data_IF_638461898090
#
_entry.id   IF_638461898090
#
_cell.length_a   1.000
_cell.length_b   1.000
_cell.length_c   1.000
_cell.angle_alpha   90.00
_cell.angle_beta   90.00
_cell.angle_gamma   90.00
#
_symmetry.space_group_name_H-M   'P 1'
#
loop_
_entity.id
_entity.type
_entity.pdbx_description
1 polymer ?
#
# COMPACT_ATOMS: atom_id res chain seq x y z
N UNK A 1 32.42 3.98 -15.11
CA UNK A 1 31.87 3.77 -14.00
C UNK A 1 30.03 4.31 -13.74
N UNK A 2 29.57 3.21 -13.67
CA UNK A 2 27.81 3.55 -13.41
C UNK A 2 27.82 4.39 -12.27
N UNK A 3 26.65 5.27 -12.10
CA UNK A 3 26.51 6.17 -10.89
C UNK A 3 25.40 5.49 -10.54
N UNK A 4 25.84 5.09 -8.94
CA UNK A 4 24.66 4.25 -8.40
C UNK A 4 23.76 5.63 -7.72
N UNK A 5 22.89 5.16 -7.85
CA UNK A 5 21.47 5.88 -7.48
C UNK A 5 21.69 5.13 -6.00
N UNK A 6 21.67 6.40 -4.98
CA UNK A 6 21.16 6.08 -3.73
C UNK A 6 20.17 6.90 -3.88
N UNK A 7 18.83 6.67 -2.86
CA UNK A 7 17.55 7.57 -3.11
C UNK A 7 17.80 8.15 -1.95
N UNK A 8 17.17 9.13 -2.13
CA UNK A 8 17.61 10.10 -1.14
C UNK A 8 17.04 9.45 0.39
N UNK A 9 17.88 9.88 1.34
CA UNK A 9 17.75 9.20 2.73
C UNK A 9 16.88 9.97 3.72
N UNK A 10 16.22 11.28 3.00
CA UNK A 10 15.58 11.71 3.87
C UNK A 10 13.67 11.68 3.91
N UNK A 11 13.74 10.98 2.45
CA UNK A 11 12.14 10.01 2.67
C UNK A 11 12.33 8.72 3.36
N UNK A 12 13.41 8.17 2.79
CA UNK A 12 13.54 6.53 3.86
C UNK A 12 12.96 7.14 5.38
N UNK A 13 13.87 8.26 5.83
CA UNK A 13 13.75 8.42 7.59
C UNK A 13 12.46 8.87 7.76
N UNK A 14 11.64 10.15 6.92
CA UNK A 14 10.32 10.19 7.30
C UNK A 14 9.37 9.60 7.18
N UNK A 15 9.37 8.40 6.59
CA UNK A 15 8.86 7.40 6.49
C UNK A 15 8.32 6.61 7.45
N UNK A 16 9.70 6.36 7.88
CA UNK A 16 10.41 5.22 9.08
C UNK A 16 9.54 6.08 10.50
N UNK A 17 9.89 7.24 10.63
CA UNK A 17 9.37 8.03 11.77
C UNK A 17 8.01 7.97 11.70
N UNK A 18 7.26 7.96 10.29
CA UNK A 18 5.48 7.41 10.41
C UNK A 18 5.18 6.09 10.65
N UNK A 19 5.73 5.80 9.99
CA UNK A 19 5.67 4.21 10.15
C UNK A 19 5.92 3.71 11.43
N UNK A 20 6.55 4.92 12.99
CA UNK A 20 7.07 4.59 13.91
C UNK A 20 6.13 5.01 14.95
N UNK A 21 5.45 6.23 14.20
CA UNK A 21 4.32 6.89 14.48
C UNK A 21 2.68 5.86 14.68
N UNK A 22 2.96 4.76 13.50
CA UNK A 22 2.12 3.99 13.27
C UNK A 22 2.41 2.52 13.77
N UNK A 23 3.00 2.63 14.70
CA UNK A 23 3.83 1.03 15.12
C UNK A 23 3.34 -0.31 14.20
N UNK A 24 2.83 -1.61 14.80
CA UNK A 24 2.27 -2.67 13.89
C UNK A 24 1.32 -2.71 13.76
N UNK A 25 0.57 -2.49 15.18
CA UNK A 25 -0.96 -1.71 15.31
C UNK A 25 -1.83 -1.39 14.60
N UNK A 26 -1.28 -0.08 14.26
CA UNK A 26 -1.67 0.88 13.00
C UNK A 26 -1.70 0.87 11.50
N UNK A 27 -0.44 -0.25 11.40
CA UNK A 27 -0.33 -0.73 9.79
C UNK A 27 -1.42 -2.03 9.58
N UNK A 28 -1.38 -2.89 10.47
CA UNK A 28 -2.61 -3.38 10.88
C UNK A 28 -3.77 -2.93 10.78
N UNK A 29 -4.19 -2.23 11.07
CA UNK A 29 -5.70 -1.36 11.35
C UNK A 29 -5.84 -0.80 9.73
N UNK A 30 -4.68 -0.18 8.94
CA UNK A 30 -4.92 0.18 7.79
C UNK A 30 -4.89 -0.77 6.80
N UNK A 31 -4.77 -1.78 6.95
CA UNK A 31 -5.19 -2.85 6.01
C UNK A 31 -6.57 -3.70 6.44
N UNK A 32 -6.70 -3.91 7.94
CA UNK A 32 -8.29 -4.15 8.21
C UNK A 32 -9.32 -3.30 7.41
N UNK A 33 -9.17 -2.16 8.14
CA UNK A 33 -9.81 -1.05 7.11
C UNK A 33 -9.81 -0.39 6.02
N UNK A 34 -8.88 -1.37 4.91
CA UNK A 34 -9.09 -1.90 3.98
C UNK A 34 -9.73 -2.93 3.31
N UNK A 35 -9.66 -4.08 3.98
CA UNK A 35 -10.07 -4.99 3.71
C UNK A 35 -11.89 -4.90 4.07
N UNK A 36 -12.46 -4.07 4.92
CA UNK A 36 -13.79 -3.73 5.51
C UNK A 36 -14.14 -3.18 4.21
N UNK A 37 -13.30 -1.78 4.26
CA UNK A 37 -13.88 -1.09 2.61
C UNK A 37 -14.06 -1.88 1.78
N UNK A 38 -12.84 -2.98 1.53
CA UNK A 38 -13.19 -3.27 -0.10
C UNK A 38 -14.26 -4.59 0.16
N UNK A 39 -14.70 -5.09 1.58
CA UNK A 39 -16.22 -6.06 1.60
C UNK A 39 -17.20 -5.33 1.38
N UNK A 40 -17.18 -3.78 1.62
CA UNK A 40 -18.30 -2.61 1.02
C UNK A 40 -18.40 -2.48 -0.09
N UNK A 41 -17.48 -2.92 -0.74
CA UNK A 41 -17.45 -2.54 -2.56
C UNK A 41 -17.35 -1.03 -2.52
N UNK A 42 -16.20 -0.32 -1.50
CA UNK A 42 -15.61 1.17 -1.42
C UNK A 42 -14.67 0.98 -1.62
N UNK A 43 -14.08 1.11 -3.27
CA UNK A 43 -12.79 0.01 -3.83
C UNK A 43 -12.22 1.36 -4.00
N UNK A 44 -12.22 2.53 -3.90
CA UNK A 44 -11.66 3.90 -3.88
C UNK A 44 -10.62 4.03 -2.56
N UNK A 45 -11.69 3.38 -1.49
CA UNK A 45 -11.72 4.06 0.03
C UNK A 45 -10.40 2.59 0.21
N UNK A 46 -10.65 1.62 -0.53
CA UNK A 46 -9.92 0.76 0.00
C UNK A 46 -8.61 0.49 -0.48
N UNK A 47 -8.40 1.35 -1.83
CA UNK A 47 -7.15 1.46 -2.64
C UNK A 47 -6.22 2.15 -1.89
N UNK A 48 -6.72 3.50 -1.58
CA UNK A 48 -6.28 4.45 -0.49
C UNK A 48 -5.63 3.87 0.79
N UNK A 49 -6.41 3.03 1.16
CA UNK A 49 -5.98 2.49 3.05
C UNK A 49 -5.03 1.45 2.32
N UNK A 50 -4.71 0.51 1.69
CA UNK A 50 -4.00 -0.82 1.04
C UNK A 50 -3.09 0.31 0.52
N UNK A 51 -2.76 1.82 0.02
CA UNK A 51 -1.84 2.44 -0.59
C UNK A 51 -0.87 3.19 0.59
N UNK A 52 -2.00 3.86 1.34
CA UNK A 52 -0.78 4.25 2.94
C UNK A 52 -0.53 3.06 3.12
N UNK A 53 -0.81 1.96 4.00
CA UNK A 53 -0.10 0.67 4.18
C UNK A 53 1.27 0.33 3.99
N UNK A 54 0.83 0.13 2.41
CA UNK A 54 2.29 -0.20 1.44
C UNK A 54 3.61 1.60 1.76
N UNK A 55 3.21 2.20 1.69
CA UNK A 55 3.43 3.74 1.74
C UNK A 55 4.33 3.73 3.03
N UNK A 56 3.91 3.24 4.13
CA UNK A 56 4.81 2.96 5.27
C UNK A 56 5.34 1.20 5.83
N UNK A 57 5.96 1.02 4.29
CA UNK A 57 6.59 -0.60 4.38
C UNK A 57 5.79 -1.74 4.40
N UNK A 58 4.57 -1.47 5.14
CA UNK A 58 3.15 -2.86 5.30
C UNK A 58 2.82 -3.28 3.68
N UNK A 59 4.20 -4.07 2.69
CA UNK A 59 4.25 -3.71 1.47
C UNK A 59 4.09 -5.93 1.89
N UNK A 60 3.11 -6.20 2.08
CA UNK A 60 2.88 -7.79 1.90
C UNK A 60 2.13 -8.74 0.61
N UNK A 61 2.42 -9.62 0.20
CA UNK A 61 1.53 -10.15 -0.51
C UNK A 61 0.40 -10.19 -0.61
N UNK A 62 -0.28 -10.11 0.16
CA UNK A 62 -1.96 -10.03 0.43
C UNK A 62 -2.29 -8.24 0.47
N UNK A 63 -1.21 -7.59 1.00
CA UNK A 63 -1.93 -5.95 0.24
C UNK A 63 -1.94 -5.43 -0.76
N UNK A 64 -1.06 -6.08 -1.39
CA UNK A 64 -1.12 -6.01 -3.35
C UNK A 64 -1.73 -6.96 -3.94
N UNK A 65 -2.20 -8.14 -2.93
CA UNK A 65 -3.54 -8.74 -3.90
C UNK A 65 -5.08 -8.25 -3.70
N UNK A 66 -4.93 -7.57 -2.28
CA UNK A 66 -6.33 -7.07 -2.03
C UNK A 66 -6.20 -5.81 -2.69
N UNK A 67 -5.33 -5.02 -2.82
CA UNK A 67 -5.67 -3.95 -3.49
C UNK A 67 -5.76 -4.28 -5.29
N UNK A 68 -4.85 -4.72 -5.54
CA UNK A 68 -5.47 -5.54 -6.74
C UNK A 68 -6.87 -5.73 -7.04
N UNK A 69 -7.27 -6.31 -6.42
CA UNK A 69 -9.22 -6.82 -6.62
C UNK A 69 -9.72 -5.51 -6.47
N UNK A 70 -9.65 -4.49 -5.40
CA UNK A 70 -10.43 -3.14 -5.63
C UNK A 70 -9.97 -2.78 -6.63
N UNK A 71 -8.62 -2.54 -7.38
CA UNK A 71 -8.83 -2.09 -8.56
C UNK A 71 -9.79 -3.04 -9.80
N UNK A 72 -9.48 -3.95 -9.80
CA UNK A 72 -10.21 -4.41 -10.95
C UNK A 72 -11.66 -4.43 -10.55
N UNK A 73 -12.26 -4.41 -9.72
CA UNK A 73 -13.75 -4.49 -9.20
C UNK A 73 -13.92 -2.66 -10.08
N UNK A 74 -12.79 -1.70 -9.48
CA UNK A 74 -13.20 -0.38 -10.21
C UNK A 74 -12.80 -0.47 -11.39
N UNK A 75 -12.55 -1.33 -12.16
CA UNK A 75 -12.12 -1.40 -13.34
C UNK A 75 -10.92 -0.85 -14.16
N UNK A 76 -9.91 -0.89 -12.93
CA UNK A 76 -8.58 0.08 -13.22
C UNK A 76 -7.37 -1.14 -13.69
N UNK A 77 -7.77 -1.72 -14.83
CA UNK A 77 -6.97 -3.22 -15.03
C UNK A 77 -5.36 -2.47 -15.43
N UNK A 78 -5.00 -1.41 -15.80
CA UNK A 78 -3.72 -0.91 -15.75
C UNK A 78 -2.84 -1.26 -14.28
N UNK A 79 -3.82 -0.50 -13.86
CA UNK A 79 -3.11 -0.29 -12.31
C UNK A 79 -3.10 -1.22 -11.15
N UNK A 80 -4.29 -2.58 -11.81
CA UNK A 80 -4.45 -3.81 -11.35
C UNK A 80 -3.42 -4.73 -11.87
N UNK A 81 -2.73 -4.84 -13.09
CA UNK A 81 -1.74 -5.42 -13.37
C UNK A 81 -0.23 -5.28 -12.82
N UNK A 82 0.20 -3.87 -12.10
CA UNK A 82 1.08 -3.77 -11.91
C UNK A 82 1.14 -4.22 -10.17
N UNK A 83 0.33 -4.15 -10.32
CA UNK A 83 0.02 -4.76 -8.04
C UNK A 83 -0.11 -6.07 -8.53
N UNK A 84 -0.38 -7.11 -9.17
CA UNK A 84 -0.57 -8.19 -9.72
C UNK A 84 0.94 -8.76 -9.85
N UNK A 85 2.11 -7.92 -10.12
CA UNK A 85 3.49 -8.15 -10.67
C UNK A 85 4.59 -8.02 -9.19
N UNK A 86 3.90 -7.75 -8.00
CA UNK A 86 4.71 -8.00 -6.84
C UNK A 86 4.87 -9.05 -5.98
#
# INVERSE_FOLDING_TARGET
>A
MSPTYNPHPHISAFKQEFSALYGMNGLADLAMSGDVALAASAYDRAIELYSAAIDLDYATDTIFSNRCKAKLEKKSWDEALIDAQK
#
